data_IF_003428481362
#
_entry.id   IF_003428481362
#
_cell.length_a   1.000
_cell.length_b   1.000
_cell.length_c   1.000
_cell.angle_alpha   90.00
_cell.angle_beta   90.00
_cell.angle_gamma   90.00
#
_symmetry.space_group_name_H-M   'P 1'
#
loop_
_entity.id
_entity.type
_entity.pdbx_description
1 polymer ?
#
# COMPACT_ATOMS: atom_id res chain seq x y z
N UNK A 1 2.95 -8.50 22.68
CA UNK A 1 4.34 -7.62 22.87
C UNK A 1 4.49 -5.82 23.18
N UNK A 2 5.19 -5.88 23.62
CA UNK A 2 4.68 -4.61 23.80
C UNK A 2 6.26 -3.56 22.53
N UNK A 3 5.59 -2.21 22.04
CA UNK A 3 6.22 -1.54 21.36
C UNK A 3 5.87 -0.10 21.69
N UNK A 4 6.35 0.37 21.30
CA UNK A 4 7.14 2.12 21.74
C UNK A 4 5.94 2.99 21.37
N UNK A 5 4.59 2.34 20.92
CA UNK A 5 3.49 3.00 20.09
C UNK A 5 2.83 3.90 20.92
N UNK A 6 2.91 4.25 22.32
CA UNK A 6 2.69 5.64 23.02
C UNK A 6 3.55 6.75 22.84
N UNK A 7 4.92 6.96 22.54
CA UNK A 7 5.63 7.39 22.29
C UNK A 7 5.57 8.00 20.65
N UNK A 8 4.83 7.12 19.79
CA UNK A 8 4.84 7.50 18.57
C UNK A 8 3.97 9.15 18.60
N UNK A 9 4.60 9.59 17.27
CA UNK A 9 3.69 10.85 17.14
C UNK A 9 2.02 10.63 16.33
N UNK A 10 1.54 11.00 16.54
CA UNK A 10 0.04 11.00 15.58
C UNK A 10 -0.05 12.15 15.09
N UNK A 11 -0.76 12.24 13.47
CA UNK A 11 -0.15 13.39 12.80
C UNK A 11 -1.80 13.11 11.98
N UNK A 12 -2.25 14.44 11.65
CA UNK A 12 -3.53 14.59 10.45
C UNK A 12 -2.42 14.67 8.85
N UNK A 13 -3.15 14.04 8.18
CA UNK A 13 -2.63 14.06 6.76
C UNK A 13 -3.95 14.49 6.35
N UNK A 14 -4.32 14.97 4.86
CA UNK A 14 -5.05 16.05 4.10
C UNK A 14 -4.47 15.17 2.60
N UNK A 15 -5.28 14.37 2.39
CA UNK A 15 -5.37 13.87 1.15
C UNK A 15 -6.62 13.79 0.09
N UNK A 16 -6.56 13.24 -1.15
CA UNK A 16 -7.61 13.80 -1.78
C UNK A 16 -7.48 12.13 -2.91
N UNK A 17 -8.53 12.02 -4.04
CA UNK A 17 -8.61 10.91 -4.83
C UNK A 17 -7.42 11.54 -5.87
N UNK A 18 -6.48 10.44 -6.35
CA UNK A 18 -5.41 10.79 -6.95
C UNK A 18 -6.22 10.58 -8.12
N UNK A 19 -6.32 11.52 -9.23
CA UNK A 19 -6.96 11.05 -10.93
C UNK A 19 -6.14 9.96 -11.45
N UNK A 20 -6.54 9.03 -12.32
CA UNK A 20 -6.09 8.47 -13.51
C UNK A 20 -5.02 9.17 -13.96
N UNK A 21 -3.74 8.55 -14.20
CA UNK A 21 -2.45 9.21 -14.97
C UNK A 21 -1.79 7.42 -15.79
N UNK A 22 -1.37 7.75 -17.03
CA UNK A 22 -0.84 6.92 -17.77
C UNK A 22 0.91 7.47 -16.94
N UNK A 23 1.71 6.40 -17.19
CA UNK A 23 2.85 6.53 -16.81
C UNK A 23 3.39 7.50 -17.25
N UNK A 24 4.00 8.81 -16.65
CA UNK A 24 4.00 10.55 -17.23
C UNK A 24 5.30 10.36 -17.79
N UNK A 25 6.56 9.59 -17.18
CA UNK A 25 7.64 9.29 -18.81
C UNK A 25 7.63 9.12 -19.74
N UNK A 26 6.69 8.82 -20.63
CA UNK A 26 6.06 8.62 -21.92
C UNK A 26 7.14 7.33 -22.41
N UNK A 27 7.85 6.26 -21.30
CA UNK A 27 8.19 5.20 -21.65
C UNK A 27 7.51 3.98 -21.52
N UNK A 28 7.76 3.47 -22.79
CA UNK A 28 7.02 2.32 -22.59
C UNK A 28 7.72 1.23 -21.86
N UNK A 29 7.12 0.62 -21.46
CA UNK A 29 7.46 -0.61 -20.89
C UNK A 29 7.36 -1.56 -21.12
N UNK A 30 8.60 -2.51 -20.77
CA UNK A 30 8.83 -3.63 -21.70
C UNK A 30 8.51 -4.87 -20.60
N UNK A 31 7.64 -6.02 -21.38
CA UNK A 31 7.32 -6.87 -20.89
C UNK A 31 8.31 -8.23 -20.99
N UNK A 32 8.08 -9.21 -20.22
CA UNK A 32 9.07 -10.26 -20.16
C UNK A 32 9.67 -10.13 -21.22
N UNK A 33 8.89 -10.87 -22.26
CA UNK A 33 9.30 -10.75 -23.64
C UNK A 33 10.31 -9.83 -24.83
N UNK A 34 10.39 -8.58 -23.82
CA UNK A 34 10.81 -7.35 -24.96
C UNK A 34 10.12 -6.23 -25.43
N UNK A 35 8.77 -6.87 -25.34
CA UNK A 35 8.08 -5.81 -26.52
C UNK A 35 7.08 -4.54 -25.61
N UNK A 36 7.29 -3.54 -26.35
CA UNK A 36 7.16 -2.01 -25.75
C UNK A 36 5.10 -2.13 -25.44
N UNK A 37 4.85 -2.21 -23.97
CA UNK A 37 3.72 -2.38 -23.95
C UNK A 37 3.28 -0.79 -23.53
N UNK A 38 2.31 0.01 -23.47
CA UNK A 38 1.83 1.43 -22.73
C UNK A 38 1.39 0.86 -20.88
N UNK A 39 1.57 1.39 -20.45
CA UNK A 39 1.43 1.04 -19.04
C UNK A 39 0.18 1.63 -18.68
N UNK A 40 -0.98 1.25 -18.33
CA UNK A 40 -2.35 1.90 -17.70
C UNK A 40 -1.66 2.49 -16.39
N UNK A 41 -1.87 3.56 -15.97
CA UNK A 41 -1.57 3.96 -14.68
C UNK A 41 -1.98 3.91 -13.61
N UNK A 42 -1.57 4.12 -12.44
CA UNK A 42 -2.37 3.94 -11.41
C UNK A 42 -3.11 5.46 -11.19
N UNK A 43 -3.73 5.59 -10.25
CA UNK A 43 -5.33 6.39 -9.60
C UNK A 43 -6.45 5.62 -10.13
N UNK A 44 -7.29 6.91 -9.69
CA UNK A 44 -8.97 6.29 -9.65
C UNK A 44 -9.45 5.48 -8.38
N UNK A 45 -10.26 5.28 -8.35
CA UNK A 45 -11.23 3.83 -7.62
C UNK A 45 -11.25 3.05 -8.61
N UNK A 46 -10.62 1.48 -7.56
CA UNK A 46 -11.42 0.69 -7.89
C UNK A 46 -12.52 -0.42 -7.89
N UNK A 47 -13.60 -0.45 -8.46
CA UNK A 47 -14.94 -0.43 -8.08
C UNK A 47 -15.18 -1.99 -7.97
N UNK A 48 -13.97 -2.85 -8.61
CA UNK A 48 -14.58 -4.56 -8.86
C UNK A 48 -13.06 -5.34 -8.35
N UNK A 49 -12.61 -4.22 -7.49
CA UNK A 49 -11.22 -5.10 -6.63
C UNK A 49 -11.68 -4.96 -5.22
N UNK A 50 -11.53 -5.76 -4.43
CA UNK A 50 -11.48 -5.40 -2.90
C UNK A 50 -10.49 -6.47 -2.28
N UNK A 51 -10.47 -5.74 -0.75
CA UNK A 51 -9.29 -6.78 -0.18
C UNK A 51 -10.16 -8.23 0.38
N UNK A 52 -9.55 -9.38 -0.04
CA UNK A 52 -10.19 -10.34 0.24
C UNK A 52 -10.08 -11.22 -1.22
N UNK A 53 -10.32 -10.39 -2.45
CA UNK A 53 -10.83 -11.25 -3.64
C UNK A 53 -9.47 -11.78 -3.88
N UNK A 54 -9.27 -12.84 -4.84
CA UNK A 54 -7.83 -13.96 -5.38
C UNK A 54 -7.79 -12.47 -6.34
N UNK A 55 -6.22 -12.42 -6.17
CA UNK A 55 -5.17 -11.61 -6.69
C UNK A 55 -5.33 -11.74 -8.60
N UNK A 56 -5.89 -13.24 -8.78
CA UNK A 56 -6.02 -13.55 -10.50
C UNK A 56 -7.02 -13.32 -10.38
N UNK A 57 -8.49 -13.15 -9.97
CA UNK A 57 -8.99 -12.60 -10.39
C UNK A 57 -9.82 -11.38 -11.42
N UNK A 58 -8.95 -10.67 -10.96
CA UNK A 58 -8.99 -9.73 -11.92
C UNK A 58 -7.79 -9.48 -12.63
N UNK A 59 -8.12 -9.30 -14.14
CA UNK A 59 -6.59 -9.13 -15.38
C UNK A 59 -6.38 -7.65 -15.13
N UNK A 60 -4.77 -6.99 -15.16
CA UNK A 60 -4.79 -6.14 -14.99
C UNK A 60 -3.20 -5.73 -14.60
N UNK A 61 -2.53 -4.81 -15.37
CA UNK A 61 -0.86 -4.56 -15.09
C UNK A 61 -0.78 -4.39 -13.55
N UNK A 62 -1.23 -3.50 -13.22
CA UNK A 62 -1.54 -3.15 -11.36
C UNK A 62 -2.49 -2.82 -11.17
N UNK A 63 -2.87 -4.09 -10.27
CA UNK A 63 -3.93 -4.49 -9.59
C UNK A 63 -3.99 -3.59 -7.78
N UNK A 64 -4.49 -2.66 -7.43
CA UNK A 64 -4.66 -2.12 -6.02
C UNK A 64 -6.20 -2.32 -5.61
N UNK A 65 -6.83 -2.82 -4.59
CA UNK A 65 -8.04 -2.19 -3.91
C UNK A 65 -8.37 -1.22 -3.02
N UNK A 66 -9.90 -0.43 -3.49
CA UNK A 66 -10.08 0.53 -3.44
C UNK A 66 -9.54 1.86 -3.81
N UNK A 67 -8.94 2.70 -3.52
CA UNK A 67 -8.51 4.25 -3.86
C UNK A 67 -7.30 4.35 -3.74
N UNK A 68 -6.77 5.02 -4.88
CA UNK A 68 -5.66 5.78 -4.84
C UNK A 68 -5.85 7.09 -4.86
N UNK A 69 -4.86 7.35 -3.55
CA UNK A 69 -5.15 8.73 -2.93
C UNK A 69 -3.55 9.98 -2.95
N UNK A 70 -3.60 11.20 -3.07
CA UNK A 70 -2.40 11.95 -2.88
C UNK A 70 -2.75 13.08 -1.98
N UNK A 71 -1.47 13.33 -1.23
CA UNK A 71 -1.35 14.90 -0.98
C UNK A 71 -2.26 15.69 -1.73
N UNK A 72 -3.58 16.65 -0.95
CA UNK A 72 -4.23 17.34 -1.60
C UNK A 72 -4.13 18.72 -1.33
N UNK A 73 -2.96 19.04 -1.16
CA UNK A 73 -2.19 20.63 -1.14
C UNK A 73 -1.71 21.13 -2.54
N UNK A 74 -1.72 22.48 -2.64
CA UNK A 74 -1.32 22.96 -4.11
C UNK A 74 -0.32 22.45 -4.68
N UNK A 75 -0.06 21.55 -6.12
CA UNK A 75 1.17 21.14 -6.28
C UNK A 75 2.15 22.65 -6.43
N UNK A 76 3.73 21.98 -5.61
CA UNK A 76 4.95 22.68 -6.35
C UNK A 76 5.39 22.96 -7.32
N UNK A 77 5.15 24.16 -7.92
CA UNK A 77 6.18 24.16 -9.08
C UNK A 77 7.32 24.01 -9.28
N UNK A 78 8.12 23.75 -8.08
CA UNK A 78 9.75 23.05 -7.50
C UNK A 78 9.71 22.09 -7.53
N UNK A 79 8.66 21.12 -7.50
CA UNK A 79 8.73 19.67 -7.10
C UNK A 79 9.03 19.38 -8.85
N UNK A 80 10.50 18.74 -8.45
CA UNK A 80 10.92 17.55 -9.36
C UNK A 80 9.92 16.67 -9.98
N UNK A 81 10.46 15.59 -10.56
CA UNK A 81 9.67 14.44 -11.17
C UNK A 81 9.31 13.58 -9.71
N UNK A 82 9.79 13.56 -8.89
CA UNK A 82 9.93 12.80 -7.66
C UNK A 82 8.52 13.68 -6.47
N UNK A 83 7.87 14.60 -6.72
CA UNK A 83 6.88 15.24 -6.00
C UNK A 83 7.83 16.13 -5.30
N UNK A 84 6.51 16.52 -4.22
CA UNK A 84 7.07 17.86 -3.14
C UNK A 84 7.74 17.32 -2.39
N UNK A 85 8.07 17.99 -1.32
CA UNK A 85 7.93 16.93 0.36
C UNK A 85 7.36 16.50 1.10
N UNK A 86 5.66 17.36 0.77
CA UNK A 86 4.67 17.33 1.25
C UNK A 86 4.00 16.05 0.75
N UNK A 87 4.39 15.57 -0.43
CA UNK A 87 4.01 14.19 -1.06
C UNK A 87 4.57 13.12 -0.29
N UNK A 88 6.24 13.33 -0.22
CA UNK A 88 6.98 12.45 0.40
C UNK A 88 6.64 12.09 1.74
N UNK A 89 6.04 13.37 2.54
CA UNK A 89 5.63 13.33 3.88
C UNK A 89 4.13 12.48 4.07
N UNK A 90 3.26 12.39 3.13
CA UNK A 90 1.77 12.23 3.57
C UNK A 90 1.96 10.31 2.77
N UNK A 91 2.94 10.06 1.85
CA UNK A 91 3.73 8.97 1.44
C UNK A 91 4.16 8.02 2.59
N UNK A 92 5.49 8.38 3.39
CA UNK A 92 5.76 8.16 4.59
C UNK A 92 5.17 7.72 5.77
N UNK A 93 4.48 9.39 5.79
CA UNK A 93 3.73 8.97 7.80
C UNK A 93 1.85 7.40 6.83
N UNK A 94 1.67 7.66 6.06
CA UNK A 94 0.29 6.57 6.14
C UNK A 94 0.94 5.55 6.01
N UNK A 95 0.86 4.83 7.04
CA UNK A 95 1.25 3.36 7.59
C UNK A 95 -0.53 2.90 6.96
N UNK A 96 0.32 1.58 6.53
CA UNK A 96 -0.98 0.58 6.05
C UNK A 96 -1.20 0.20 7.43
N UNK A 97 -2.58 0.44 7.71
CA UNK A 97 -3.81 0.38 8.64
C UNK A 97 -4.10 1.51 9.59
N UNK A 98 -3.40 2.66 8.87
CA UNK A 98 -4.06 3.88 9.68
C UNK A 98 -5.47 4.32 9.37
N UNK A 99 -6.56 4.56 9.99
CA UNK A 99 -7.39 5.31 9.85
C UNK A 99 -7.16 6.04 8.58
N UNK A 100 -8.74 6.28 8.01
CA UNK A 100 -8.96 6.97 6.79
C UNK A 100 -10.32 7.50 6.90
N UNK A 101 -10.38 9.13 7.01
CA UNK A 101 -12.06 9.76 7.31
C UNK A 101 -11.76 10.43 6.45
N UNK A 102 -13.08 10.17 5.26
CA UNK A 102 -13.53 11.39 4.46
C UNK A 102 -13.93 12.61 4.70
N UNK A 103 -13.51 13.86 4.20
CA UNK A 103 -12.99 14.85 5.07
C UNK A 103 -14.83 15.74 4.93
N UNK A 104 -15.49 15.74 3.87
CA UNK A 104 -16.71 16.24 2.86
C UNK A 104 -17.90 15.76 2.40
N UNK A 105 -18.61 16.14 1.71
CA UNK A 105 -19.80 15.85 0.86
C UNK A 105 -20.76 14.83 1.62
N UNK A 106 -21.56 14.09 0.97
CA UNK A 106 -22.27 12.97 1.39
C UNK A 106 -22.03 12.09 2.32
N UNK A 107 -20.93 11.80 1.63
CA UNK A 107 -19.73 10.23 2.70
C UNK A 107 -19.11 11.64 3.86
N UNK A 108 -19.46 12.07 4.55
CA UNK A 108 -18.82 13.00 5.44
C UNK A 108 -18.42 11.98 6.72
N UNK A 109 -17.37 11.55 7.55
CA UNK A 109 -17.51 11.09 8.49
C UNK A 109 -17.08 9.68 8.32
N UNK A 110 -17.24 9.03 7.11
CA UNK A 110 -17.12 7.35 6.69
C UNK A 110 -16.02 7.10 6.92
N UNK A 111 -15.23 5.99 7.28
CA UNK A 111 -14.51 5.60 7.93
C UNK A 111 -14.10 4.18 7.03
N UNK A 112 -12.53 4.26 6.79
CA UNK A 112 -11.67 3.29 6.02
C UNK A 112 -10.54 3.29 6.33
N UNK A 113 -9.45 2.42 5.64
CA UNK A 113 -8.28 2.32 6.26
C UNK A 113 -7.05 2.50 4.98
N UNK A 114 -6.26 3.15 5.24
CA UNK A 114 -4.82 2.78 4.56
C UNK A 114 -4.16 1.23 4.02
N UNK A 115 -4.48 0.83 2.76
CA UNK A 115 -4.13 -0.51 2.43
C UNK A 115 -2.95 -0.57 2.22
N UNK A 116 -2.16 0.40 1.40
CA UNK A 116 -1.12 0.07 0.60
C UNK A 116 -0.33 1.32 0.28
N UNK A 117 0.90 1.43 -0.32
CA UNK A 117 1.33 2.58 -1.22
C UNK A 117 1.78 2.38 -2.66
N UNK A 118 1.59 3.89 -3.26
CA UNK A 118 2.33 4.03 -4.84
C UNK A 118 3.55 4.49 -4.71
N UNK A 119 4.63 4.12 -4.51
CA UNK A 119 5.92 3.98 -4.66
C UNK A 119 6.50 5.62 -4.70
N UNK A 120 5.71 6.35 -3.52
CA UNK A 120 6.06 7.61 -3.53
C UNK A 120 5.50 8.35 -4.00
N UNK A 121 4.33 8.32 -4.89
CA UNK A 121 3.59 8.38 -5.42
C UNK A 121 2.15 9.12 -5.05
N UNK A 122 1.81 8.25 -4.15
CA UNK A 122 0.44 8.49 -3.46
C UNK A 122 0.10 6.77 -2.46
N UNK A 123 -1.15 6.79 -2.14
CA UNK A 123 -0.93 6.06 -0.57
C UNK A 123 -2.73 5.02 -1.33
N UNK A 124 -2.86 3.96 -1.50
CA UNK A 124 -4.17 3.29 -1.55
C UNK A 124 -4.86 3.09 -0.37
N UNK A 125 -6.23 3.70 -0.05
CA UNK A 125 -7.02 3.39 0.81
C UNK A 125 -8.48 2.70 0.46
N UNK A 126 -9.22 1.81 1.38
CA UNK A 126 -10.44 1.28 1.29
C UNK A 126 -11.18 1.65 2.27
N UNK A 127 -12.57 1.49 2.02
CA UNK A 127 -13.81 1.47 2.73
C UNK A 127 -14.48 0.37 2.15
N UNK A 128 -15.86 0.35 3.34
CA UNK A 128 -16.79 -0.80 2.70
C UNK A 128 -17.17 -0.35 1.32
N UNK A 129 -17.45 -1.75 0.57
CA UNK A 129 -18.03 -1.59 -1.19
C UNK A 129 -18.98 -0.26 -0.98
N UNK A 130 -20.21 -0.54 0.05
CA UNK A 130 -21.54 0.32 -0.46
C UNK A 130 -20.76 1.72 0.01
N UNK A 131 -20.20 2.43 0.47
CA UNK A 131 -19.16 3.67 0.79
C UNK A 131 -18.56 3.44 -0.90
N UNK A 132 -17.81 2.63 -1.13
CA UNK A 132 -16.90 2.84 -2.71
C UNK A 132 -18.05 3.10 -3.80
N UNK A 133 -18.83 2.40 -3.84
CA UNK A 133 -19.66 2.76 -4.63
C UNK A 133 -20.39 3.60 -5.17
N UNK A 134 -20.35 4.58 -3.84
CA UNK A 134 -21.04 5.95 -3.64
C UNK A 134 -20.14 6.80 -4.34
N UNK A 135 -18.71 6.77 -4.22
CA UNK A 135 -17.52 7.67 -4.67
C UNK A 135 -17.33 8.17 -6.33
N UNK A 136 -17.11 9.27 -6.18
CA UNK A 136 -16.88 9.71 -7.74
C UNK A 136 -15.42 10.35 -8.00
N UNK A 137 -14.64 10.36 -6.93
CA UNK A 137 -13.35 10.72 -7.35
C UNK A 137 -12.79 12.34 -7.14
N UNK A 138 -14.27 12.82 -6.47
CA UNK A 138 -13.55 14.26 -5.57
C UNK A 138 -13.59 14.58 -4.55
N UNK A 139 -13.45 13.29 -3.84
CA UNK A 139 -13.24 12.96 -2.75
C UNK A 139 -12.27 13.56 -1.72
N UNK A 140 -12.15 14.10 -0.16
CA UNK A 140 -10.89 14.13 0.47
C UNK A 140 -10.99 13.44 1.74
N UNK A 141 -9.94 13.08 2.12
CA UNK A 141 -9.54 12.53 3.08
C UNK A 141 -8.57 13.10 4.29
N UNK A 142 -9.01 12.66 5.23
CA UNK A 142 -7.94 12.59 6.46
C UNK A 142 -7.56 11.12 7.01
N UNK A 143 -6.45 11.10 7.25
CA UNK A 143 -5.80 10.19 7.75
C UNK A 143 -4.96 10.78 9.06
N UNK A 144 -5.31 9.85 9.72
CA UNK A 144 -4.84 9.19 11.92
C UNK A 144 -3.73 8.88 11.21
N UNK A 145 -2.75 9.01 11.14
CA UNK A 145 -0.83 8.27 10.93
C UNK A 145 -0.54 8.33 11.89
N UNK A 146 0.00 7.49 12.61
CA UNK A 146 1.01 6.77 13.43
C UNK A 146 1.32 4.91 12.79
N UNK A 147 2.88 5.32 13.40
CA UNK A 147 3.59 4.26 13.06
C UNK A 147 4.86 4.00 12.40
N UNK A 148 5.11 5.27 12.37
CA UNK A 148 6.54 5.86 11.91
C UNK A 148 7.33 5.71 12.87
N UNK A 149 8.76 5.16 12.66
CA UNK A 149 9.63 4.67 14.17
C UNK A 149 8.85 3.83 14.85
N UNK A 150 8.09 2.39 15.02
CA UNK A 150 7.64 1.86 15.43
C UNK A 150 9.24 0.77 15.61
N UNK A 151 8.92 0.52 16.81
CA UNK A 151 10.16 -0.39 17.53
C UNK A 151 9.20 -1.39 18.55
N UNK A 152 9.77 -2.69 18.57
CA UNK A 152 9.43 -3.42 19.29
C UNK A 152 10.06 -3.65 20.59
N UNK A 153 9.42 -3.49 21.66
CA UNK A 153 10.69 -3.93 22.66
C UNK A 153 11.71 -5.29 23.13
N UNK A 154 12.72 -5.31 23.36
CA UNK A 154 13.46 -6.44 23.09
C UNK A 154 14.05 -6.69 21.79
N UNK A 155 13.54 -5.95 20.59
CA UNK A 155 14.25 -6.65 19.37
C UNK A 155 14.29 -5.40 18.46
N UNK A 156 14.77 -4.15 18.89
CA UNK A 156 15.04 -2.54 18.12
C UNK A 156 16.42 -3.05 17.13
N UNK A 157 17.30 -4.00 17.66
CA UNK A 157 18.49 -4.40 16.69
C UNK A 157 18.14 -4.87 15.58
N UNK A 158 17.22 -5.84 15.86
CA UNK A 158 17.14 -6.82 14.88
C UNK A 158 15.69 -7.18 13.87
N UNK A 159 15.07 -6.20 14.39
CA UNK A 159 13.57 -6.50 13.60
C UNK A 159 13.16 -4.88 13.60
N UNK A 160 13.26 -4.18 11.96
CA UNK A 160 12.73 -3.31 11.76
C UNK A 160 11.54 -3.59 11.28
N UNK A 161 10.36 -2.54 11.74
CA UNK A 161 9.05 -2.23 11.39
C UNK A 161 8.59 -1.35 10.44
N UNK A 162 8.02 -1.09 9.37
CA UNK A 162 8.36 -0.13 8.52
C UNK A 162 6.87 -0.40 7.67
N UNK A 163 6.06 0.78 7.66
CA UNK A 163 4.51 1.24 6.59
C UNK A 163 3.69 0.49 7.52
N UNK A 164 4.04 0.22 8.96
CA UNK A 164 2.39 -0.72 9.59
C UNK A 164 1.96 0.43 10.71
N UNK A 165 0.86 0.22 10.59
CA UNK A 165 0.08 0.88 12.07
C UNK A 165 0.31 -0.08 12.73
N UNK A 166 0.08 0.89 14.67
CA UNK A 166 0.39 0.05 15.77
C UNK A 166 -1.28 -1.11 15.97
N UNK A 167 -2.37 -0.36 15.25
CA UNK A 167 -3.23 -1.04 15.24
C UNK A 167 -3.56 -2.20 14.06
N UNK A 168 -2.83 -2.05 12.79
CA UNK A 168 -2.46 -3.23 12.35
C UNK A 168 -1.54 -4.36 12.55
N UNK A 169 -0.45 -3.76 13.69
CA UNK A 169 0.59 -5.07 13.96
C UNK A 169 0.03 -5.36 15.40
N UNK A 170 -1.32 -5.26 16.07
CA UNK A 170 -1.27 -6.02 16.65
C UNK A 170 -2.33 -7.00 16.38
N UNK A 171 -2.98 -6.73 15.63
CA UNK A 171 -4.03 -7.58 14.48
C UNK A 171 -3.11 -8.71 13.90
N UNK A 172 -1.92 -8.76 13.46
CA UNK A 172 -0.88 -9.44 12.71
C UNK A 172 -1.16 -11.19 13.37
N UNK A 173 -1.19 -11.09 14.79
CA UNK A 173 -1.51 -12.47 15.15
C UNK A 173 0.06 -13.28 15.22
N UNK A 174 1.14 -12.21 15.68
CA UNK A 174 2.44 -12.53 15.85
C UNK A 174 2.61 -13.32 17.41
N UNK A 175 3.58 -13.82 17.57
CA UNK A 175 4.23 -14.96 18.41
C UNK A 175 4.86 -14.80 19.41
N UNK A 176 5.51 -14.95 20.48
CA UNK A 176 6.90 -14.99 20.86
C UNK A 176 7.09 -16.24 21.66
N UNK A 177 7.96 -17.13 20.64
CA UNK A 177 8.38 -18.33 21.13
C UNK A 177 9.86 -18.42 21.04
N UNK A 178 10.59 -18.85 21.77
CA UNK A 178 12.36 -19.15 22.17
C UNK A 178 13.30 -17.81 21.85
N UNK A 179 12.61 -16.60 22.09
CA UNK A 179 13.08 -15.73 21.77
C UNK A 179 12.77 -15.16 20.44
N UNK A 180 12.02 -15.56 19.72
CA UNK A 180 12.01 -15.14 18.01
C UNK A 180 10.41 -14.86 17.70
N UNK A 181 10.02 -13.92 17.01
CA UNK A 181 8.89 -13.32 16.78
C UNK A 181 8.41 -14.33 15.06
N UNK A 182 7.29 -14.97 15.42
CA UNK A 182 6.43 -15.92 14.49
C UNK A 182 5.74 -14.80 14.12
N UNK A 183 5.45 -14.87 12.83
CA UNK A 183 4.44 -13.97 12.21
C UNK A 183 3.55 -14.79 10.74
N UNK A 184 2.25 -15.65 10.96
CA UNK A 184 1.37 -16.02 10.25
C UNK A 184 1.52 -15.28 8.87
N UNK A 185 2.25 -16.13 8.20
CA UNK A 185 2.00 -15.74 6.42
C UNK A 185 1.31 -16.67 5.76
N UNK A 186 0.48 -16.03 4.67
CA UNK A 186 -0.44 -17.25 3.69
C UNK A 186 0.61 -17.79 2.98
N UNK A 187 1.70 -17.29 2.29
CA UNK A 187 2.62 -17.81 1.58
C UNK A 187 4.05 -16.94 2.04
N UNK A 188 4.82 -18.43 1.35
CA UNK A 188 6.13 -17.51 0.98
C UNK A 188 6.79 -17.55 -0.37
N UNK A 189 7.04 -16.94 -0.77
CA UNK A 189 7.57 -16.03 -2.15
C UNK A 189 8.79 -15.57 -2.03
N UNK A 190 9.69 -16.43 -3.26
CA UNK A 190 10.91 -15.98 -3.64
C UNK A 190 10.88 -14.97 -4.27
N UNK A 191 12.34 -13.93 -3.51
CA UNK A 191 12.59 -12.69 -4.51
C UNK A 191 12.49 -12.26 -5.51
N UNK A 192 12.64 -13.31 -6.63
CA UNK A 192 12.75 -12.79 -8.25
C UNK A 192 11.29 -12.98 -8.43
N UNK A 193 10.24 -13.11 -7.61
CA UNK A 193 9.06 -12.70 -8.62
C UNK A 193 8.62 -11.13 -7.62
N UNK A 194 9.42 -10.66 -7.01
CA UNK A 194 9.25 -9.51 -6.44
C UNK A 194 9.79 -8.37 -7.37
N UNK A 195 8.98 -7.62 -8.38
CA UNK A 195 8.77 -6.73 -9.42
C UNK A 195 9.34 -5.54 -9.27
N UNK A 196 9.19 -4.16 -9.16
CA UNK A 196 9.39 -3.04 -8.82
C UNK A 196 9.63 -2.76 -7.40
N UNK A 197 10.44 -1.49 -6.61
CA UNK A 197 10.29 -1.26 -5.25
C UNK A 197 11.18 -2.63 -4.37
N UNK A 198 11.94 -3.47 -5.00
CA UNK A 198 12.95 -3.78 -4.44
C UNK A 198 14.59 -2.42 -4.54
N UNK A 199 14.70 -2.14 -3.17
CA UNK A 199 15.83 -1.36 -3.29
C UNK A 199 15.93 -0.32 -3.23
N UNK A 200 14.11 0.25 -3.31
CA UNK A 200 13.84 1.47 -2.84
C UNK A 200 13.63 2.06 -1.54
N UNK A 201 13.14 3.31 -1.40
CA UNK A 201 13.12 3.97 0.48
C UNK A 201 11.68 3.09 1.21
N UNK A 202 12.10 2.19 1.85
CA UNK A 202 11.21 1.22 2.66
C UNK A 202 10.01 1.77 3.24
N UNK A 203 10.21 3.36 3.32
CA UNK A 203 9.32 3.79 3.81
C UNK A 203 8.35 4.57 2.86
N UNK A 204 8.55 4.16 1.62
CA UNK A 204 7.78 5.15 0.83
C UNK A 204 7.64 4.25 -0.69
N UNK A 205 8.23 2.92 -0.46
CA UNK A 205 7.87 1.80 -1.90
C UNK A 205 7.31 1.15 -1.15
N UNK A 206 6.45 0.35 -2.74
CA UNK A 206 5.23 -0.73 -2.51
C UNK A 206 6.62 -1.45 -3.23
N UNK A 207 6.42 -3.21 -2.86
CA UNK A 207 7.03 -4.08 -3.99
C UNK A 207 5.61 -4.72 -4.32
N UNK A 208 6.03 -5.28 -5.68
CA UNK A 208 5.04 -5.66 -6.27
C UNK A 208 5.38 -7.04 -6.70
N UNK A 209 4.31 -8.13 -6.98
CA UNK A 209 4.28 -8.93 -6.81
C UNK A 209 4.02 -9.88 -8.47
N UNK A 210 4.53 -10.02 -9.02
CA UNK A 210 4.51 -11.03 -10.24
C UNK A 210 3.32 -12.21 -10.17
N UNK A 211 2.15 -12.20 -10.63
CA UNK A 211 0.81 -13.13 -10.15
C UNK A 211 0.75 -13.36 -11.32
N UNK A 212 0.95 -13.27 -12.71
CA UNK A 212 0.87 -13.67 -13.68
C UNK A 212 1.62 -14.42 -14.32
N UNK A 213 2.18 -15.39 -14.23
CA UNK A 213 3.14 -16.50 -14.62
C UNK A 213 2.37 -17.55 -14.41
N UNK A 214 1.66 -18.49 -15.66
CA UNK A 214 1.53 -19.63 -15.54
C UNK A 214 2.45 -20.71 -14.99
N UNK A 215 3.48 -20.53 -15.49
CA UNK A 215 4.31 -21.14 -14.43
C UNK A 215 4.46 -20.99 -13.05
N UNK A 216 4.24 -19.23 -12.65
CA UNK A 216 4.81 -19.25 -11.56
C UNK A 216 3.16 -19.58 -10.43
N UNK A 217 2.21 -19.42 -10.65
CA UNK A 217 1.33 -20.12 -10.53
C UNK A 217 1.46 -21.76 -10.11
N UNK A 218 1.34 -22.34 -10.96
CA UNK A 218 2.09 -24.17 -10.36
C UNK A 218 2.99 -24.29 -9.79
N UNK A 219 4.23 -23.26 -9.96
CA UNK A 219 4.98 -23.75 -9.09
C UNK A 219 5.27 -23.20 -7.76
N UNK A 220 4.37 -21.80 -7.23
CA UNK A 220 4.40 -21.19 -6.01
C UNK A 220 3.21 -21.07 -5.01
N UNK A 221 2.07 -21.67 -6.35
CA UNK A 221 0.37 -21.88 -5.67
C UNK A 221 0.06 -20.08 -5.44
N UNK A 222 0.07 -19.73 -6.34
CA UNK A 222 -0.31 -17.96 -5.97
C UNK A 222 -1.97 -17.60 -6.38
N UNK A 223 -2.28 -18.77 -6.87
CA UNK A 223 -4.09 -18.83 -7.21
C UNK A 223 -4.98 -18.63 -5.95
N UNK A 224 -4.47 -18.89 -4.87
CA UNK A 224 -5.37 -18.38 -3.68
C UNK A 224 -4.87 -17.75 -2.76
N UNK A 225 -3.81 -16.94 -3.24
CA UNK A 225 -3.37 -15.68 -2.70
C UNK A 225 -4.36 -14.71 -2.89
N UNK A 226 -4.90 -13.65 -1.87
CA UNK A 226 -5.92 -12.93 -1.86
C UNK A 226 -5.42 -11.13 -1.26
N UNK A 227 -6.02 -10.12 -1.98
CA UNK A 227 -5.90 -9.00 -1.22
C UNK A 227 -5.31 -8.76 0.19
N UNK A 228 -4.83 -8.22 1.06
CA UNK A 228 -4.46 -8.10 2.19
C UNK A 228 -3.87 -9.40 2.74
N UNK A 229 -3.56 -10.42 2.49
CA UNK A 229 -2.98 -11.55 3.09
C UNK A 229 -1.60 -10.92 2.97
N UNK A 230 -0.98 -11.64 4.28
CA UNK A 230 0.73 -11.58 4.46
C UNK A 230 1.60 -12.71 4.02
N UNK A 231 2.33 -12.00 3.48
CA UNK A 231 2.93 -12.96 2.70
C UNK A 231 4.78 -12.72 3.67
N UNK A 232 5.93 -13.56 3.18
CA UNK A 232 7.10 -13.79 3.40
C UNK A 232 7.78 -13.53 2.29
N UNK A 233 8.88 -12.75 1.86
CA UNK A 233 9.40 -12.87 1.02
C UNK A 233 11.19 -13.42 1.44
N UNK A 234 11.44 -14.48 0.77
CA UNK A 234 13.11 -15.07 0.81
C UNK A 234 13.61 -14.58 -0.33
N UNK A 235 14.80 -14.51 0.17
CA UNK A 235 15.97 -14.10 -0.72
C UNK A 235 16.40 -15.14 -1.92
#
# INVERSE_FOLDING_TARGET
MKTNQDRLPIKSLIGEVKPMETQSFGFMAMDSEGQGQYRAGTGGISYNVRLGDSCLDVIGEKLQPGISTRYSGAPDPAAGPFGSPAMMAYNIYACVGNEVTIAGGPLAGKKGFVTGKISGFGVTVDFNSDIVQQMHGDEHFYIKAQGVGMQIEGFEETVAVHNTSPLLFEKMGYTLTDGKIHVPVKKIIPGFLIGPGIGGNVLASCCEIMTDHGEGDAAYGLSDLCYGDIIAITD
#
